data_IF_430277254473
#
_entry.id   IF_430277254473
#
_cell.length_a   1.000
_cell.length_b   1.000
_cell.length_c   1.000
_cell.angle_alpha   90.00
_cell.angle_beta   90.00
_cell.angle_gamma   90.00
#
_symmetry.space_group_name_H-M   'P 1'
#
loop_
_entity.id
_entity.type
_entity.pdbx_description
1 polymer ?
#
# COMPACT_ATOMS: atom_id res chain seq x y z
N UNK A 1 -16.72 11.51 -6.36
CA UNK A 1 -17.60 10.44 -5.60
C UNK A 1 -16.97 10.00 -4.38
N UNK A 2 -18.09 9.97 -3.33
CA UNK A 2 -17.55 9.63 -2.22
C UNK A 2 -17.47 8.44 -1.55
N UNK A 3 -16.59 7.45 -0.40
CA UNK A 3 -17.39 6.57 -0.37
C UNK A 3 -17.69 6.16 1.36
N UNK A 4 -18.53 6.15 2.00
CA UNK A 4 -18.56 6.24 3.47
C UNK A 4 -17.83 5.05 4.16
N UNK A 5 -16.59 5.44 5.33
CA UNK A 5 -15.91 4.85 6.33
C UNK A 5 -16.66 3.63 6.45
N UNK A 6 -18.10 3.42 7.14
CA UNK A 6 -18.49 2.08 7.31
C UNK A 6 -18.89 1.23 6.33
N UNK A 7 -18.93 1.67 4.96
CA UNK A 7 -19.08 0.80 4.02
C UNK A 7 -17.89 0.16 3.05
N UNK A 8 -16.71 1.58 3.47
CA UNK A 8 -15.23 0.45 3.03
C UNK A 8 -15.00 -0.53 4.17
N UNK A 9 -14.70 -0.39 5.54
CA UNK A 9 -14.54 -1.47 6.46
C UNK A 9 -15.72 -2.43 6.39
N UNK A 10 -17.11 -2.31 5.99
CA UNK A 10 -17.91 -3.37 5.39
C UNK A 10 -17.38 -4.36 3.92
N UNK A 11 -17.16 -3.58 3.37
CA UNK A 11 -16.49 -4.66 1.86
C UNK A 11 -15.12 -4.81 1.49
N UNK A 12 -14.36 -3.84 2.67
CA UNK A 12 -12.63 -4.13 2.70
C UNK A 12 -12.39 -5.60 2.28
N UNK A 13 -11.48 -6.26 1.49
CA UNK A 13 -10.91 -7.46 1.34
C UNK A 13 -10.26 -7.89 2.84
N UNK A 14 -10.49 -9.21 3.41
CA UNK A 14 -9.46 -9.39 4.82
C UNK A 14 -8.22 -9.35 4.84
N UNK A 15 -7.11 -8.78 3.64
CA UNK A 15 -6.07 -8.70 3.82
C UNK A 15 -5.84 -6.96 4.19
N UNK A 16 -6.82 -6.14 3.52
CA UNK A 16 -6.27 -4.54 3.37
C UNK A 16 -7.24 -4.56 4.84
N UNK A 17 -8.19 -5.19 5.70
CA UNK A 17 -8.48 -4.83 6.83
C UNK A 17 -7.22 -4.73 7.92
N UNK A 18 -6.49 -6.21 7.53
CA UNK A 18 -5.22 -7.03 8.59
C UNK A 18 -4.23 -5.39 8.13
N UNK A 19 -3.89 -5.01 7.37
CA UNK A 19 -3.40 -3.74 7.34
C UNK A 19 -3.61 -2.40 7.58
N UNK A 20 -4.72 -1.85 7.69
CA UNK A 20 -5.27 -0.85 7.93
C UNK A 20 -5.62 -1.18 9.29
N UNK A 21 -5.42 -2.59 9.88
CA UNK A 21 -5.15 -2.70 11.59
C UNK A 21 -3.74 -2.85 11.98
N UNK A 22 -2.54 -3.00 11.21
CA UNK A 22 -1.10 -2.58 11.43
C UNK A 22 -0.66 -0.91 11.80
N UNK A 23 -1.66 -0.37 10.85
CA UNK A 23 -1.54 0.81 11.04
C UNK A 23 -2.24 1.83 12.08
N UNK A 24 -2.79 1.09 12.69
CA UNK A 24 -3.53 1.77 14.09
C UNK A 24 -2.78 1.37 15.30
N UNK A 25 -2.55 2.63 16.26
CA UNK A 25 -2.30 2.32 17.44
C UNK A 25 -2.63 1.12 18.22
N UNK A 26 -1.55 0.19 19.12
CA UNK A 26 -1.85 -0.82 19.67
C UNK A 26 -2.40 -0.50 21.12
N UNK A 27 -3.61 -0.68 21.30
CA UNK A 27 -4.77 -0.36 22.22
C UNK A 27 -5.63 -1.43 22.41
N UNK A 28 -5.29 -2.43 23.57
CA UNK A 28 -5.96 -3.32 24.41
C UNK A 28 -7.46 -2.85 24.69
N UNK A 29 -8.55 -3.83 24.33
CA UNK A 29 -10.10 -3.55 24.61
C UNK A 29 -9.43 -3.07 26.84
N UNK A 30 -10.47 -2.05 26.97
CA UNK A 30 -10.59 -2.31 28.38
C UNK A 30 -11.67 -3.26 29.46
N UNK A 31 -11.22 -2.95 30.30
CA UNK A 31 -11.70 -3.97 31.40
C UNK A 31 -13.15 -3.51 31.99
N UNK A 32 -14.03 -2.98 30.84
CA UNK A 32 -15.23 -2.30 31.53
C UNK A 32 -16.21 -3.09 31.69
N UNK A 33 -17.47 -3.16 33.08
CA UNK A 33 -18.51 -3.43 33.72
C UNK A 33 -19.18 -3.39 31.98
N UNK A 34 -20.11 -4.12 31.32
CA UNK A 34 -21.07 -4.03 31.07
C UNK A 34 -22.77 -4.53 31.44
N UNK A 35 -23.22 -3.18 31.19
CA UNK A 35 -24.67 -3.02 31.53
C UNK A 35 -25.48 -4.04 30.56
N UNK A 36 -26.89 -4.55 31.01
CA UNK A 36 -27.71 -5.05 30.15
C UNK A 36 -28.48 -4.46 29.44
N UNK A 37 -28.80 -4.94 28.05
CA UNK A 37 -29.57 -4.03 27.12
C UNK A 37 -31.21 -3.84 27.38
N UNK A 38 -31.65 -2.76 27.35
CA UNK A 38 -33.14 -2.40 27.81
C UNK A 38 -34.03 -3.42 26.93
N UNK A 39 -34.70 -4.81 27.76
CA UNK A 39 -35.36 -5.13 27.10
C UNK A 39 -36.63 -4.81 26.24
N UNK A 40 -37.37 -3.91 27.48
CA UNK A 40 -38.73 -3.51 26.88
C UNK A 40 -38.25 -2.77 25.85
N UNK A 41 -37.52 -1.55 25.61
CA UNK A 41 -36.95 -0.99 24.63
C UNK A 41 -36.79 -2.01 23.62
N UNK A 42 -35.34 -2.60 23.62
CA UNK A 42 -35.51 -3.67 22.32
C UNK A 42 -36.77 -4.14 21.67
N UNK A 43 -38.05 -4.56 22.91
CA UNK A 43 -39.01 -5.42 21.93
C UNK A 43 -39.67 -4.77 21.61
N UNK A 44 -39.64 -3.66 21.29
CA UNK A 44 -40.58 -2.49 20.22
C UNK A 44 -40.17 -2.57 18.79
N UNK A 45 -39.01 -2.67 18.53
CA UNK A 45 -38.05 -3.03 17.66
C UNK A 45 -38.37 -4.23 16.87
N UNK A 46 -38.61 -3.69 15.19
CA UNK A 46 -38.25 -5.62 14.60
C UNK A 46 -37.14 -6.24 14.89
N UNK A 47 -37.03 -7.60 14.94
CA UNK A 47 -36.38 -8.67 16.01
C UNK A 47 -34.66 -8.35 14.97
N UNK A 48 -34.79 -8.30 13.39
CA UNK A 48 -33.59 -7.90 12.83
C UNK A 48 -32.86 -6.50 13.02
N UNK A 49 -33.41 -5.59 13.23
CA UNK A 49 -33.10 -4.17 13.52
C UNK A 49 -32.94 -3.52 14.95
N UNK A 50 -33.49 -3.78 15.65
CA UNK A 50 -33.72 -3.83 17.48
C UNK A 50 -32.53 -3.10 17.55
N UNK A 51 -31.37 -3.78 17.23
CA UNK A 51 -29.69 -3.46 17.97
C UNK A 51 -29.52 -2.10 17.45
N UNK A 52 -29.82 -1.49 15.87
CA UNK A 52 -29.28 -0.79 15.28
C UNK A 52 -30.61 0.40 15.50
N UNK A 53 -31.44 0.25 15.60
CA UNK A 53 -32.49 1.13 16.31
C UNK A 53 -32.33 1.70 17.64
N UNK A 54 -32.00 0.93 18.69
CA UNK A 54 -31.54 1.56 19.81
C UNK A 54 -30.72 2.06 19.74
N UNK A 55 -29.21 1.66 19.11
CA UNK A 55 -27.90 2.86 19.14
C UNK A 55 -28.26 3.96 18.45
N UNK A 56 -29.73 4.21 17.70
CA UNK A 56 -30.00 5.36 17.13
C UNK A 56 -30.52 6.38 18.08
N UNK A 57 -31.21 5.61 18.46
CA UNK A 57 -31.94 6.30 19.94
C UNK A 57 -31.31 6.70 21.19
N UNK A 58 -30.68 5.62 21.08
CA UNK A 58 -29.08 6.65 22.59
C UNK A 58 -28.42 7.56 21.77
N UNK A 59 -28.15 7.46 20.35
CA UNK A 59 -27.47 8.53 19.83
C UNK A 59 -28.51 9.82 19.95
N UNK A 60 -29.92 10.12 19.87
CA UNK A 60 -30.47 11.27 20.09
C UNK A 60 -30.61 11.36 21.57
N UNK A 61 -30.97 10.54 22.60
CA UNK A 61 -30.81 10.93 23.90
C UNK A 61 -29.47 11.14 24.32
N UNK A 62 -28.25 11.04 23.81
CA UNK A 62 -27.11 11.70 23.79
C UNK A 62 -26.81 12.92 23.68
N UNK A 63 -27.77 13.24 22.49
CA UNK A 63 -27.61 14.95 22.18
C UNK A 63 -28.47 15.50 22.97
N UNK A 64 -29.02 15.39 23.80
CA UNK A 64 -30.22 16.41 25.06
C UNK A 64 -28.84 16.63 26.47
N UNK A 65 -29.24 17.82 26.65
CA UNK A 65 -28.82 17.77 28.16
C UNK A 65 -29.16 16.82 29.37
N UNK A 66 -28.40 16.30 30.35
CA UNK A 66 -28.60 15.26 31.19
C UNK A 66 -30.42 15.27 32.04
N UNK A 67 -30.46 16.94 32.38
CA UNK A 67 -31.72 16.88 32.44
C UNK A 67 -33.18 16.53 31.44
N UNK A 68 -33.05 16.40 30.25
CA UNK A 68 -33.88 16.41 29.50
C UNK A 68 -33.87 14.47 28.76
N UNK A 69 -32.53 13.97 29.25
CA UNK A 69 -32.82 12.53 29.45
C UNK A 69 -33.78 12.06 30.03
N UNK A 70 -34.81 12.19 29.53
CA UNK A 70 -36.52 11.15 30.31
C UNK A 70 -36.97 9.82 29.59
N UNK A 71 -37.96 9.47 29.59
CA UNK A 71 -38.64 8.53 29.19
C UNK A 71 -39.60 8.95 28.20
N UNK A 72 -40.55 10.43 28.15
CA UNK A 72 -40.67 11.04 26.95
C UNK A 72 -39.73 11.55 25.70
N UNK A 73 -38.01 11.28 26.06
CA UNK A 73 -37.57 11.91 25.23
C UNK A 73 -37.26 10.44 24.75
N UNK A 74 -37.13 9.55 25.66
CA UNK A 74 -36.92 8.20 24.43
C UNK A 74 -38.50 7.52 23.55
N UNK A 75 -39.25 7.91 23.90
CA UNK A 75 -39.83 7.93 22.89
C UNK A 75 -40.76 8.62 21.77
N UNK A 76 -39.88 9.99 22.16
CA UNK A 76 -39.62 10.89 20.53
C UNK A 76 -38.99 10.11 19.79
N UNK A 77 -37.53 9.60 20.23
CA UNK A 77 -36.52 9.49 19.31
C UNK A 77 -37.13 7.88 18.58
N UNK A 78 -37.74 6.54 19.69
CA UNK A 78 -38.24 6.04 18.91
C UNK A 78 -39.19 6.25 17.82
N UNK A 79 -39.78 7.01 17.57
CA UNK A 79 -40.70 7.42 16.97
C UNK A 79 -40.16 8.23 15.85
N UNK A 80 -39.27 9.23 15.88
CA UNK A 80 -37.93 9.44 14.83
C UNK A 80 -37.90 8.22 13.81
N UNK A 81 -36.81 7.02 14.41
CA UNK A 81 -36.03 6.23 14.10
C UNK A 81 -37.12 4.81 13.55
N UNK A 82 -38.40 4.92 14.37
CA UNK A 82 -39.33 3.60 13.70
C UNK A 82 -40.89 4.46 13.90
N UNK A 83 -41.03 5.08 13.11
CA UNK A 83 -42.61 5.94 12.80
C UNK A 83 -43.54 4.75 12.85
N UNK A 84 -43.78 3.84 12.50
CA UNK A 84 -44.85 2.56 12.82
C UNK A 84 -44.77 1.90 13.64
N UNK A 85 -44.13 2.14 14.88
CA UNK A 85 -44.41 1.89 16.47
C UNK A 85 -45.58 1.67 16.64
N UNK A 86 -45.96 0.97 17.40
CA UNK A 86 -47.63 0.84 18.26
C UNK A 86 -47.57 1.73 19.35
N UNK A 87 -48.47 3.10 19.34
CA UNK A 87 -48.53 4.14 20.47
C UNK A 87 -48.25 3.49 21.84
N UNK A 88 -49.60 2.27 22.41
CA UNK A 88 -49.47 1.89 22.99
C UNK A 88 -48.23 1.02 23.49
N UNK A 89 -47.03 0.79 22.82
CA UNK A 89 -45.69 0.54 23.28
C UNK A 89 -45.26 1.59 24.20
N UNK A 90 -45.80 2.54 24.42
CA UNK A 90 -45.28 3.91 25.25
C UNK A 90 -45.70 3.39 26.63
N UNK A 91 -46.47 2.60 27.32
CA UNK A 91 -46.82 2.22 28.38
C UNK A 91 -45.71 1.54 28.93
N UNK A 92 -45.83 0.20 27.87
CA UNK A 92 -44.69 -0.98 28.38
C UNK A 92 -43.29 -0.25 28.35
N UNK A 93 -42.72 0.89 27.68
CA UNK A 93 -41.31 1.37 28.19
C UNK A 93 -41.67 2.25 29.53
N UNK A 94 -42.61 2.88 30.25
CA UNK A 94 -42.75 3.37 31.48
C UNK A 94 -43.13 2.73 32.45
N UNK A 95 -43.53 1.44 32.56
CA UNK A 95 -43.50 0.47 33.78
C UNK A 95 -42.34 -0.61 33.59
N UNK A 96 -41.63 -0.73 32.40
CA UNK A 96 -40.32 -1.45 32.43
C UNK A 96 -39.50 -1.21 33.39
N UNK A 97 -39.14 -2.28 34.45
CA UNK A 97 -37.92 -2.56 34.85
C UNK A 97 -36.46 -2.17 34.22
N UNK A 98 -36.48 -2.10 32.86
CA UNK A 98 -35.32 -2.42 32.21
C UNK A 98 -35.36 -1.02 31.09
N UNK A 99 -35.71 -0.05 31.41
CA UNK A 99 -35.82 1.29 30.48
C UNK A 99 -34.80 2.33 31.65
N UNK A 100 -35.12 2.65 33.12
CA UNK A 100 -35.34 3.79 33.82
C UNK A 100 -33.50 3.39 34.09
N UNK A 101 -33.46 2.18 34.49
CA UNK A 101 -31.65 1.83 34.23
C UNK A 101 -30.85 2.06 33.16
N UNK A 102 -31.35 1.87 32.14
CA UNK A 102 -30.43 2.16 30.78
C UNK A 102 -30.52 3.64 30.90
N UNK A 103 -31.28 4.47 30.87
CA UNK A 103 -31.79 6.18 31.16
C UNK A 103 -30.79 6.27 31.88
N UNK A 104 -30.34 5.90 33.19
CA UNK A 104 -29.05 6.54 33.81
C UNK A 104 -27.85 5.74 33.35
N UNK A 105 -27.69 5.02 32.88
CA UNK A 105 -26.66 4.61 32.23
C UNK A 105 -26.16 5.87 31.07
N UNK A 106 -26.73 5.97 30.38
CA UNK A 106 -27.05 6.99 29.40
C UNK A 106 -26.63 8.58 29.87
N UNK A 107 -28.04 9.29 31.23
CA UNK A 107 -27.33 10.44 32.20
C UNK A 107 -25.95 10.29 32.44
N UNK A 108 -25.23 9.12 33.11
CA UNK A 108 -23.99 8.92 33.39
C UNK A 108 -22.91 9.55 32.48
N UNK A 109 -23.46 8.71 31.39
CA UNK A 109 -22.27 8.81 30.36
C UNK A 109 -22.45 10.15 29.36
N UNK A 110 -23.69 10.45 29.32
CA UNK A 110 -23.81 12.10 29.04
C UNK A 110 -22.81 12.75 29.86
N UNK A 111 -22.94 12.88 31.25
CA UNK A 111 -22.21 13.83 32.37
C UNK A 111 -21.00 13.35 31.96
N UNK A 112 -19.97 12.66 31.81
CA UNK A 112 -18.97 12.07 31.31
C UNK A 112 -18.67 12.66 30.02
N UNK A 113 -19.46 13.00 29.07
CA UNK A 113 -19.10 13.75 27.51
C UNK A 113 -19.04 14.89 27.77
N UNK A 114 -20.00 15.61 28.89
CA UNK A 114 -19.96 17.29 29.00
C UNK A 114 -18.46 17.86 29.59
N UNK A 115 -18.27 16.84 30.91
CA UNK A 115 -17.22 17.04 31.36
C UNK A 115 -16.06 16.73 30.63
N UNK A 116 -15.91 16.34 29.07
CA UNK A 116 -14.86 16.51 28.58
C UNK A 116 -14.62 17.00 26.74
N UNK A 117 -15.69 17.54 26.38
CA UNK A 117 -16.14 18.65 25.66
C UNK A 117 -15.17 19.95 25.40
N UNK A 118 -14.84 20.15 24.84
CA UNK A 118 -13.72 21.46 24.47
C UNK A 118 -14.73 22.09 23.23
N UNK A 119 -15.65 22.67 23.59
CA UNK A 119 -16.31 24.15 23.01
C UNK A 119 -17.56 23.75 23.01
N UNK A 120 -18.45 24.40 21.17
CA UNK A 120 -19.31 23.87 20.90
C UNK A 120 -19.40 22.07 20.15
N UNK A 121 -20.55 21.46 20.93
CA UNK A 121 -20.78 19.97 20.48
C UNK A 121 -21.14 20.27 18.84
N UNK A 122 -21.29 19.42 17.97
CA UNK A 122 -21.72 19.47 16.42
C UNK A 122 -22.14 18.16 15.91
N UNK A 123 -23.08 17.98 15.73
CA UNK A 123 -23.63 16.98 15.22
C UNK A 123 -23.84 16.74 13.36
N UNK A 124 -24.17 15.81 13.28
CA UNK A 124 -24.38 15.15 11.49
C UNK A 124 -23.62 15.99 10.65
N UNK A 125 -22.35 16.15 11.18
CA UNK A 125 -21.33 16.35 10.46
C UNK A 125 -20.21 15.55 9.84
N UNK A 126 -19.98 15.91 8.91
CA UNK A 126 -19.17 15.09 7.80
C UNK A 126 -17.51 15.28 7.29
N UNK A 127 -16.69 14.31 7.69
CA UNK A 127 -15.50 15.18 7.67
C UNK A 127 -14.61 14.10 6.56
N UNK A 128 -14.10 14.43 5.67
CA UNK A 128 -13.82 13.73 4.63
C UNK A 128 -12.33 14.30 3.91
N UNK A 129 -11.60 13.21 2.87
CA UNK A 129 -10.93 13.49 2.39
C UNK A 129 -10.68 12.63 1.08
N UNK A 130 -10.43 13.52 -0.17
CA UNK A 130 -10.63 13.03 -1.85
C UNK A 130 -11.95 12.01 -1.96
N UNK A 131 -11.78 11.07 -1.71
CA UNK A 131 -12.73 9.80 -2.11
C UNK A 131 -13.40 8.99 -1.04
N UNK A 132 -13.05 9.66 0.36
CA UNK A 132 -14.01 8.94 1.63
C UNK A 132 -14.71 10.09 2.34
N UNK A 133 -15.61 9.48 3.23
CA UNK A 133 -16.29 10.68 3.95
C UNK A 133 -16.97 9.55 4.97
N UNK A 134 -16.73 10.20 6.25
CA UNK A 134 -16.89 9.43 7.26
C UNK A 134 -17.87 10.80 8.18
N UNK A 135 -19.13 10.35 9.09
CA UNK A 135 -20.04 10.74 9.69
C UNK A 135 -19.94 10.58 11.16
N UNK A 136 -18.87 10.83 11.74
CA UNK A 136 -18.73 10.96 13.35
C UNK A 136 -20.25 11.37 13.77
N UNK A 137 -20.65 10.82 15.19
CA UNK A 137 -21.84 11.34 15.48
C UNK A 137 -21.54 12.37 16.26
N UNK A 138 -21.17 12.66 16.51
CA UNK A 138 -20.45 14.46 17.20
C UNK A 138 -19.09 14.79 16.98
N UNK A 139 -19.15 15.93 16.84
CA UNK A 139 -17.29 16.58 17.02
C UNK A 139 -17.11 18.02 16.96
N UNK A 140 -16.18 18.38 17.87
CA UNK A 140 -15.36 19.67 18.26
C UNK A 140 -14.53 19.85 17.29
N UNK A 141 -13.86 21.12 16.74
CA UNK A 141 -12.64 21.17 16.29
C UNK A 141 -11.96 20.75 16.46
N UNK A 142 -11.32 19.43 17.45
CA UNK A 142 -10.13 19.07 17.65
C UNK A 142 -11.02 17.88 18.46
N UNK A 143 -11.94 17.57 18.55
CA UNK A 143 -12.43 16.58 18.92
C UNK A 143 -13.76 15.68 18.46
N UNK A 144 -13.26 13.93 18.14
CA UNK A 144 -14.42 13.66 16.98
C UNK A 144 -14.99 12.12 18.68
N UNK A 145 -16.57 12.18 18.25
CA UNK A 145 -16.88 11.43 19.17
C UNK A 145 -17.94 10.36 18.02
N UNK A 146 -17.58 9.36 18.56
CA UNK A 146 -18.46 8.23 17.96
C UNK A 146 -19.17 7.20 19.09
N UNK A 147 -20.58 6.92 18.80
CA UNK A 147 -21.28 6.64 20.58
C UNK A 147 -21.44 4.74 19.95
N UNK A 148 -21.13 4.04 20.89
CA UNK A 148 -21.65 2.31 20.60
C UNK A 148 -21.82 2.02 21.46
N UNK A 149 -23.48 2.05 21.90
CA UNK A 149 -24.41 1.32 22.29
C UNK A 149 -23.83 -0.64 22.13
N UNK A 150 -23.18 -0.97 23.08
CA UNK A 150 -22.53 -2.41 22.41
C UNK A 150 -22.80 -3.18 24.26
N UNK A 151 -23.50 -4.42 23.82
CA UNK A 151 -23.16 -5.20 24.94
C UNK A 151 -22.01 -6.43 24.66
N UNK A 152 -21.35 -6.13 23.40
CA UNK A 152 -20.15 -6.85 22.76
C UNK A 152 -18.99 -6.71 22.59
N UNK A 153 -18.15 -5.45 23.71
CA UNK A 153 -17.16 -4.66 23.72
C UNK A 153 -16.11 -5.11 22.73
N UNK A 154 -15.72 -6.38 23.55
CA UNK A 154 -14.87 -7.26 23.10
C UNK A 154 -14.38 -7.73 21.55
N UNK A 155 -15.89 -8.37 21.27
CA UNK A 155 -15.86 -8.63 19.91
C UNK A 155 -15.74 -7.71 19.01
N UNK A 156 -16.50 -6.53 19.37
CA UNK A 156 -16.31 -5.16 18.73
C UNK A 156 -15.80 -4.29 18.54
N UNK A 157 -14.30 -4.05 19.26
CA UNK A 157 -13.62 -3.42 19.58
C UNK A 157 -12.46 -2.83 18.86
N UNK A 158 -12.05 -3.82 18.31
CA UNK A 158 -11.59 -3.96 16.68
C UNK A 158 -12.12 -2.55 15.48
N UNK A 159 -13.53 -3.29 15.46
CA UNK A 159 -14.38 -2.21 14.18
C UNK A 159 -14.30 -1.01 14.66
N UNK A 160 -14.51 -0.73 16.04
CA UNK A 160 -14.94 1.14 16.73
C UNK A 160 -13.69 1.58 16.28
N UNK A 161 -11.96 0.86 16.89
CA UNK A 161 -11.19 1.55 16.30
C UNK A 161 -10.98 2.35 14.95
N UNK A 162 -11.34 0.87 14.44
CA UNK A 162 -11.11 0.96 12.50
C UNK A 162 -11.79 2.32 12.57
N UNK A 163 -13.11 2.25 12.71
CA UNK A 163 -13.87 3.31 12.56
C UNK A 163 -13.45 4.88 13.45
N UNK A 164 -13.70 4.80 14.46
CA UNK A 164 -13.70 6.53 14.91
C UNK A 164 -12.06 6.89 14.71
N UNK A 165 -11.06 5.58 14.23
CA UNK A 165 -9.71 6.23 13.86
C UNK A 165 -9.65 7.00 12.33
N UNK A 166 -10.67 6.15 11.41
CA UNK A 166 -10.51 6.39 10.36
C UNK A 166 -10.86 8.52 10.28
N UNK A 167 -12.20 8.47 10.72
CA UNK A 167 -12.47 9.97 11.34
C UNK A 167 -11.35 10.73 11.04
N UNK A 168 -11.00 10.60 12.60
CA UNK A 168 -9.78 11.42 12.67
C UNK A 168 -7.94 11.34 11.98
N UNK A 169 -8.17 9.99 10.86
CA UNK A 169 -7.73 10.30 9.47
C UNK A 169 -7.83 11.25 8.75
N UNK A 170 -8.98 11.38 8.34
CA UNK A 170 -10.16 12.05 7.67
C UNK A 170 -9.94 13.79 8.17
N UNK A 171 -10.03 13.91 9.07
CA UNK A 171 -9.96 15.25 9.51
C UNK A 171 -8.54 15.90 10.35
N UNK A 172 -7.58 15.95 9.92
CA UNK A 172 -5.89 16.22 10.23
C UNK A 172 -6.20 16.97 11.78
N UNK A 173 -7.22 18.07 11.49
CA UNK A 173 -7.02 18.92 13.13
C UNK A 173 -7.56 18.14 14.31
N UNK A 174 -8.08 17.32 13.97
CA UNK A 174 -8.29 16.57 15.30
C UNK A 174 -6.97 16.00 15.98
N UNK A 175 -6.99 16.27 17.22
CA UNK A 175 -6.03 16.13 18.34
C UNK A 175 -6.85 14.41 19.12
N UNK A 176 -7.58 14.33 19.38
CA UNK A 176 -8.33 13.51 20.20
C UNK A 176 -9.55 13.14 19.62
N UNK A 177 -9.55 11.75 19.98
CA UNK A 177 -11.18 10.93 19.41
C UNK A 177 -11.43 10.14 20.89
N UNK A 178 -12.46 9.85 20.80
CA UNK A 178 -13.44 9.67 21.86
C UNK A 178 -14.67 8.26 21.43
N UNK A 179 -14.82 7.31 21.95
CA UNK A 179 -15.78 6.40 22.03
C UNK A 179 -16.56 6.55 23.07
N UNK A 180 -17.87 6.89 22.99
CA UNK A 180 -19.07 7.35 23.98
C UNK A 180 -19.77 6.09 23.97
N UNK A 181 -19.46 4.99 24.95
CA UNK A 181 -19.88 3.91 25.78
C UNK A 181 -21.37 3.73 26.67
N UNK A 182 -22.53 3.99 26.64
CA UNK A 182 -23.49 4.00 27.23
C UNK A 182 -23.33 2.62 28.15
N UNK A 183 -23.45 1.47 27.58
CA UNK A 183 -23.71 0.27 28.30
C UNK A 183 -22.69 0.14 29.04
N UNK A 184 -21.62 1.12 29.24
CA UNK A 184 -20.43 0.78 29.94
C UNK A 184 -20.20 2.29 30.97
N UNK A 185 -21.25 2.87 31.17
CA UNK A 185 -21.57 4.00 31.51
C UNK A 185 -20.08 5.07 31.37
N UNK A 186 -19.17 4.92 30.16
CA UNK A 186 -18.05 5.77 30.42
C UNK A 186 -17.65 6.50 28.92
N UNK A 187 -16.72 7.11 28.51
CA UNK A 187 -16.17 7.82 27.38
C UNK A 187 -14.52 7.46 27.30
N UNK A 188 -14.34 6.61 26.70
CA UNK A 188 -12.95 6.09 25.89
C UNK A 188 -12.27 7.18 25.43
N UNK A 189 -11.17 7.55 25.54
CA UNK A 189 -10.34 8.42 25.13
C UNK A 189 -9.10 7.76 24.62
N UNK A 190 -8.39 8.15 23.02
CA UNK A 190 -7.15 8.52 22.78
C UNK A 190 -6.33 9.55 22.17
N UNK A 191 -5.52 10.31 22.30
CA UNK A 191 -4.98 11.74 22.00
C UNK A 191 -4.22 10.74 20.38
N UNK A 192 -4.65 11.19 19.28
CA UNK A 192 -4.44 11.09 18.05
C UNK A 192 -3.37 12.08 17.46
N UNK A 193 -2.79 12.87 17.89
CA UNK A 193 -1.40 13.88 17.75
C UNK A 193 -0.27 13.32 17.73
N UNK A 194 0.02 11.96 18.61
CA UNK A 194 1.27 11.30 18.33
C UNK A 194 0.81 10.13 17.86
N UNK A 195 0.08 10.36 16.96
CA UNK A 195 -0.10 8.88 15.82
C UNK A 195 0.28 9.06 14.61
N UNK A 196 1.79 8.34 14.27
CA UNK A 196 2.82 8.73 13.67
C UNK A 196 1.81 7.57 12.17
N UNK A 197 1.14 6.73 12.20
CA UNK A 197 0.81 6.24 10.95
C UNK A 197 -0.33 6.91 10.15
N UNK A 198 -1.09 7.89 11.39
CA UNK A 198 -2.10 8.38 10.55
C UNK A 198 -2.45 8.65 9.04
N UNK A 199 -1.41 9.18 8.66
CA UNK A 199 -1.64 9.82 6.91
C UNK A 199 -1.42 8.48 6.43
N UNK A 200 -0.54 7.51 6.79
CA UNK A 200 -0.93 5.88 5.64
C UNK A 200 -2.24 5.67 6.03
N UNK A 201 -2.69 5.29 7.16
CA UNK A 201 -3.92 5.20 7.40
C UNK A 201 -4.84 6.13 6.71
N UNK A 202 -5.32 6.85 6.43
CA UNK A 202 -5.93 7.53 6.08
C UNK A 202 -5.90 7.40 4.50
N UNK A 203 -4.26 7.25 3.58
CA UNK A 203 -4.40 7.03 2.52
C UNK A 203 -4.43 5.54 1.85
N UNK A 204 -4.36 4.73 2.85
CA UNK A 204 -5.10 3.35 2.53
C UNK A 204 -6.65 2.93 2.83
N UNK A 205 -7.28 3.87 3.12
CA UNK A 205 -8.77 4.28 3.32
C UNK A 205 -9.22 5.01 2.18
N UNK A 206 -8.29 5.95 1.49
CA UNK A 206 -8.59 6.78 0.23
C UNK A 206 -8.44 5.56 -0.75
N UNK A 207 -7.38 5.05 -0.72
CA UNK A 207 -6.98 3.71 -2.12
C UNK A 207 -8.52 2.52 -1.98
N UNK A 208 -8.97 2.84 -0.90
CA UNK A 208 -10.00 1.31 -1.11
C UNK A 208 -11.96 1.66 -1.76
N UNK A 209 -11.36 3.18 -1.05
CA UNK A 209 -12.42 3.81 -1.87
C UNK A 209 -12.51 4.00 -3.40
N UNK A 210 -11.12 4.41 -3.09
CA UNK A 210 -11.17 4.40 -5.21
C UNK A 210 -11.68 3.33 -5.78
N UNK A 211 -11.34 1.91 -5.01
CA UNK A 211 -11.30 0.61 -5.81
C UNK A 211 -12.70 0.38 -5.62
N UNK A 212 -13.42 1.07 -4.79
CA UNK A 212 -14.55 0.69 -4.79
C UNK A 212 -15.65 1.78 -6.00
N UNK A 213 -14.79 2.59 -6.01
CA UNK A 213 -15.37 3.92 -7.29
C UNK A 213 -15.35 3.18 -8.31
N UNK A 214 -14.09 2.55 -8.59
CA UNK A 214 -13.90 2.44 -9.98
C UNK A 214 -13.75 0.61 -9.86
N UNK A 215 -14.82 0.10 -9.90
CA UNK A 215 -14.34 -1.85 -9.52
C UNK A 215 -13.68 -2.26 -11.06
N UNK A 216 -13.64 -1.32 -11.58
CA UNK A 216 -13.35 -1.56 -13.06
C UNK A 216 -12.15 -0.64 -14.08
N UNK A 217 -11.39 -0.53 -12.73
CA UNK A 217 -9.41 -0.08 -13.35
C UNK A 217 -9.63 -1.71 -13.41
N UNK A 218 -8.85 -1.89 -14.87
CA UNK A 218 -9.07 -2.52 -15.71
C UNK A 218 -8.21 -3.64 -15.60
N UNK A 219 -9.89 -5.12 -15.01
CA UNK A 219 -9.02 -6.30 -14.73
C UNK A 219 -8.73 -6.95 -15.83
N UNK A 220 -9.00 -6.26 -16.81
CA UNK A 220 -8.62 -6.90 -18.58
C UNK A 220 -7.05 -6.97 -18.48
N UNK A 221 -6.42 -7.83 -19.01
CA UNK A 221 -5.16 -7.63 -19.02
C UNK A 221 -4.87 -7.27 -20.88
N UNK A 222 -5.62 -6.88 -21.09
CA UNK A 222 -5.84 -6.66 -23.12
C UNK A 222 -5.55 -5.31 -23.50
N UNK A 223 -5.95 -4.58 -22.55
CA UNK A 223 -5.37 -3.36 -23.16
C UNK A 223 -3.78 -2.87 -22.50
N UNK A 224 -3.35 -3.40 -21.61
CA UNK A 224 -1.71 -3.77 -21.48
C UNK A 224 -1.47 -4.36 -22.18
N UNK A 225 -1.24 -5.83 -22.71
CA UNK A 225 -1.56 -6.90 -24.22
C UNK A 225 -1.24 -5.70 -25.29
N UNK A 226 -1.94 -4.86 -25.45
CA UNK A 226 -2.30 -3.76 -27.04
C UNK A 226 -0.95 -2.95 -26.80
N UNK A 227 -1.29 -2.20 -25.38
CA UNK A 227 0.24 -1.71 -24.89
C UNK A 227 1.45 -1.95 -25.26
N UNK A 228 1.61 -3.40 -24.94
CA UNK A 228 3.03 -3.77 -24.88
C UNK A 228 3.46 -4.34 -26.42
N UNK A 229 2.16 -4.52 -27.19
CA UNK A 229 2.23 -4.63 -28.82
C UNK A 229 2.52 -3.41 -29.60
N UNK A 230 2.06 -2.61 -29.32
CA UNK A 230 2.17 -1.21 -29.89
C UNK A 230 3.16 -0.35 -29.60
N UNK A 231 4.04 -0.30 -28.78
CA UNK A 231 5.39 0.18 -28.40
C UNK A 231 6.44 -0.99 -27.92
N UNK A 232 6.24 -2.36 -29.24
CA UNK A 232 7.37 -3.32 -28.64
C UNK A 232 7.93 -3.70 -27.94
N UNK A 233 7.33 -3.79 -26.25
CA UNK A 233 7.36 -3.97 -25.33
C UNK A 233 8.01 -5.35 -25.50
N UNK A 234 9.19 -5.55 -24.42
CA UNK A 234 9.48 -7.24 -24.23
C UNK A 234 9.21 -7.92 -23.39
N UNK A 235 9.74 -9.27 -22.73
CA UNK A 235 9.32 -9.82 -21.96
C UNK A 235 10.63 -10.48 -21.12
N UNK A 236 10.93 -10.42 -19.97
CA UNK A 236 11.16 -11.78 -19.13
C UNK A 236 11.09 -13.44 -19.91
N UNK A 237 11.72 -13.95 -20.14
CA UNK A 237 11.72 -15.14 -21.16
C UNK A 237 12.13 -16.55 -20.12
N UNK A 238 11.70 -17.52 -20.21
CA UNK A 238 12.47 -18.81 -19.42
C UNK A 238 13.62 -18.97 -20.16
N UNK A 239 14.84 -19.33 -19.48
CA UNK A 239 16.29 -19.89 -19.59
C UNK A 239 15.83 -21.06 -20.34
N UNK A 240 16.04 -21.99 -21.73
CA UNK A 240 15.82 -23.47 -21.72
C UNK A 240 17.29 -24.03 -21.80
N UNK A 241 17.49 -25.11 -21.89
CA UNK A 241 18.50 -25.97 -21.58
C UNK A 241 19.90 -25.50 -21.99
N UNK A 242 20.04 -24.74 -22.77
CA UNK A 242 20.86 -24.14 -23.41
C UNK A 242 20.90 -22.89 -24.16
N UNK A 243 21.72 -21.90 -24.40
CA UNK A 243 21.58 -20.62 -24.57
C UNK A 243 21.20 -20.99 -26.10
N UNK A 244 21.55 -21.58 -26.67
CA UNK A 244 20.94 -21.65 -28.31
C UNK A 244 19.36 -21.84 -28.27
N UNK A 245 18.97 -22.78 -27.60
CA UNK A 245 17.76 -23.16 -27.98
C UNK A 245 16.93 -21.99 -27.07
N UNK A 246 17.48 -21.54 -26.01
CA UNK A 246 17.01 -20.04 -25.25
C UNK A 246 16.63 -19.17 -26.38
N UNK A 247 17.90 -18.84 -27.57
CA UNK A 247 17.99 -17.82 -28.06
C UNK A 247 16.55 -18.13 -29.49
N UNK A 248 16.82 -19.17 -29.81
CA UNK A 248 15.92 -19.46 -31.10
C UNK A 248 14.09 -19.40 -30.62
N UNK A 249 13.84 -19.71 -29.34
CA UNK A 249 12.76 -19.29 -28.88
C UNK A 249 12.18 -18.08 -28.37
N UNK A 250 13.06 -16.92 -28.43
CA UNK A 250 12.68 -15.58 -28.37
C UNK A 250 12.03 -15.10 -29.22
N UNK A 251 11.22 -14.25 -29.05
CA UNK A 251 10.67 -13.26 -30.12
C UNK A 251 11.32 -12.24 -30.96
N UNK A 252 10.71 -12.73 -32.12
CA UNK A 252 11.72 -11.23 -32.95
C UNK A 252 11.07 -10.32 -33.01
N UNK A 253 12.05 -9.22 -32.79
CA UNK A 253 11.93 -8.03 -32.95
C UNK A 253 11.26 -7.30 -31.79
N UNK A 254 11.49 -7.61 -30.52
CA UNK A 254 11.29 -6.99 -29.74
C UNK A 254 12.67 -7.11 -28.55
N UNK A 255 12.87 -6.60 -27.51
CA UNK A 255 13.84 -7.19 -26.30
C UNK A 255 13.28 -8.30 -25.68
N UNK A 256 14.32 -8.68 -25.13
CA UNK A 256 14.10 -9.84 -24.16
C UNK A 256 14.90 -10.42 -23.19
N UNK A 257 14.68 -10.59 -21.72
CA UNK A 257 15.50 -10.47 -20.37
C UNK A 257 15.42 -12.18 -20.61
N UNK A 258 16.48 -12.82 -19.45
CA UNK A 258 16.69 -14.16 -19.69
C UNK A 258 18.04 -13.80 -18.22
N UNK A 259 17.36 -15.26 -17.13
CA UNK A 259 18.43 -15.41 -16.59
C UNK A 259 19.33 -16.40 -16.83
N UNK A 260 20.94 -16.60 -16.80
CA UNK A 260 21.54 -17.67 -17.23
C UNK A 260 21.72 -18.95 -16.25
N UNK A 261 20.83 -18.77 -14.79
CA UNK A 261 20.49 -19.73 -13.83
C UNK A 261 19.37 -19.15 -13.15
N UNK A 262 18.67 -20.75 -12.49
CA UNK A 262 17.63 -19.90 -11.84
C UNK A 262 17.89 -18.73 -10.90
N UNK A 263 16.69 -18.13 -10.66
CA UNK A 263 16.56 -16.73 -10.40
C UNK A 263 17.26 -16.82 -8.67
N UNK A 264 17.23 -17.77 -8.15
CA UNK A 264 17.57 -18.24 -7.03
C UNK A 264 18.76 -19.37 -6.76
N UNK A 265 19.31 -19.04 -7.71
CA UNK A 265 20.69 -20.13 -7.77
C UNK A 265 22.14 -19.71 -7.97
N UNK A 266 23.15 -20.37 -7.21
CA UNK A 266 24.20 -19.44 -7.60
C UNK A 266 25.08 -19.89 -8.54
N UNK A 267 24.75 -21.37 -8.94
CA UNK A 267 25.79 -22.09 -9.99
C UNK A 267 25.22 -21.90 -11.23
N UNK A 268 26.46 -21.14 -11.84
CA UNK A 268 25.79 -21.43 -13.57
C UNK A 268 26.78 -22.00 -13.95
N UNK A 269 26.32 -23.11 -15.18
CA UNK A 269 27.03 -23.23 -16.24
C UNK A 269 26.44 -23.42 -17.16
N UNK A 270 27.51 -22.92 -18.22
CA UNK A 270 27.08 -22.42 -19.59
C UNK A 270 28.17 -22.89 -20.24
N UNK A 271 28.66 -23.52 -21.43
CA UNK A 271 29.95 -24.17 -22.13
C UNK A 271 30.02 -22.62 -23.43
N UNK A 272 31.45 -22.21 -23.28
CA UNK A 272 31.82 -21.20 -24.30
C UNK A 272 31.35 -21.27 -25.63
N UNK A 273 31.22 -22.85 -26.06
CA UNK A 273 30.49 -23.15 -27.31
C UNK A 273 29.07 -22.71 -27.58
N UNK A 274 28.54 -23.33 -26.97
CA UNK A 274 26.84 -22.69 -25.94
C UNK A 274 27.02 -21.18 -26.02
N UNK A 275 27.38 -20.53 -25.87
CA UNK A 275 27.70 -18.87 -26.11
C UNK A 275 27.99 -18.66 -27.23
N UNK A 276 28.41 -18.98 -27.82
CA UNK A 276 29.58 -18.26 -29.16
C UNK A 276 27.87 -18.90 -30.44
N UNK A 277 27.62 -20.14 -30.31
CA UNK A 277 26.71 -20.69 -30.78
C UNK A 277 25.08 -19.59 -30.68
N UNK A 278 24.89 -19.39 -29.46
CA UNK A 278 23.96 -18.47 -29.37
C UNK A 278 24.30 -16.83 -29.54
N UNK A 279 25.18 -16.36 -29.58
CA UNK A 279 25.73 -15.08 -30.42
C UNK A 279 25.73 -14.96 -31.72
N UNK A 280 25.92 -16.40 -32.62
CA UNK A 280 25.78 -16.30 -33.77
C UNK A 280 24.20 -16.05 -34.53
N UNK A 281 22.97 -16.33 -33.42
CA UNK A 281 21.89 -16.21 -33.83
C UNK A 281 20.97 -15.22 -33.24
N UNK A 282 21.65 -14.15 -32.30
CA UNK A 282 21.18 -13.01 -31.95
C UNK A 282 21.43 -11.74 -33.18
N UNK A 283 20.53 -11.11 -33.81
CA UNK A 283 20.33 -10.71 -34.57
C UNK A 283 20.08 -8.46 -33.50
N UNK A 284 20.47 -7.56 -34.27
CA UNK A 284 20.59 -6.32 -33.93
C UNK A 284 19.00 -5.97 -33.51
N UNK A 285 18.17 -6.25 -34.20
CA UNK A 285 16.59 -5.93 -33.94
C UNK A 285 16.42 -7.14 -32.39
N UNK A 286 16.70 -7.98 -31.75
CA UNK A 286 16.31 -8.49 -30.99
C UNK A 286 17.43 -8.36 -29.71
N UNK A 287 17.24 -6.95 -29.07
CA UNK A 287 18.36 -6.84 -27.53
C UNK A 287 17.80 -7.68 -26.40
N UNK A 288 18.95 -8.58 -26.42
CA UNK A 288 19.19 -9.58 -25.02
C UNK A 288 19.53 -8.76 -23.79
N UNK A 289 18.86 -8.57 -22.81
CA UNK A 289 18.89 -8.53 -21.30
C UNK A 289 19.35 -9.60 -20.69
N UNK A 290 20.36 -9.77 -19.82
CA UNK A 290 20.68 -10.94 -18.65
C UNK A 290 20.06 -10.24 -17.24
N UNK A 291 19.23 -11.09 -16.68
CA UNK A 291 18.89 -10.52 -15.50
C UNK A 291 20.12 -11.27 -14.89
N UNK A 292 20.47 -10.63 -13.11
CA UNK A 292 21.17 -11.60 -12.27
C UNK A 292 20.72 -11.68 -11.02
N UNK A 293 20.85 -13.16 -10.22
CA UNK A 293 20.08 -13.43 -9.45
C UNK A 293 19.88 -12.60 -8.72
N UNK A 294 18.52 -13.08 -7.67
CA UNK A 294 18.19 -12.05 -6.94
C UNK A 294 19.16 -12.00 -5.10
N UNK A 295 19.88 -13.58 -4.90
CA UNK A 295 20.26 -13.47 -4.10
C UNK A 295 21.91 -12.79 -3.97
N UNK A 296 22.55 -11.54 -4.84
CA UNK A 296 23.51 -11.09 -4.98
C UNK A 296 22.89 -9.54 -4.23
N UNK A 297 23.54 -9.62 -3.38
CA UNK A 297 23.72 -8.32 -2.30
C UNK A 297 24.97 -7.49 -2.52
N UNK A 298 24.51 -6.44 -3.28
CA UNK A 298 25.91 -5.50 -3.37
C UNK A 298 26.85 -5.39 -2.06
N UNK A 299 25.45 -4.50 -1.51
CA UNK A 299 25.99 -4.44 0.31
C UNK A 299 27.38 -5.28 1.08
N UNK A 300 27.47 -6.48 0.80
CA UNK A 300 27.70 -7.48 1.01
C UNK A 300 29.18 -7.32 1.28
N UNK A 301 29.76 -7.79 2.65
CA UNK A 301 31.15 -7.00 2.66
C UNK A 301 32.07 -7.97 1.37
N UNK A 302 33.04 -7.70 1.04
CA UNK A 302 33.86 -7.52 0.08
C UNK A 302 34.75 -8.79 0.52
N UNK A 303 35.37 -8.42 1.82
CA UNK A 303 36.16 -8.93 2.61
C UNK A 303 35.98 -10.12 3.02
N UNK A 304 34.95 -10.53 2.85
CA UNK A 304 34.02 -11.93 3.04
C UNK A 304 34.89 -13.00 1.64
N UNK A 305 35.48 -14.87 3.29
CA UNK A 305 36.02 -15.18 2.34
C UNK A 305 35.84 -16.24 0.86
N UNK A 306 34.09 -15.42 0.85
CA UNK A 306 33.63 -16.44 -0.04
C UNK A 306 33.16 -15.34 -1.16
N UNK A 307 33.05 -14.12 -0.91
CA UNK A 307 32.64 -12.99 -2.07
C UNK A 307 31.93 -13.11 -2.98
N UNK A 308 30.49 -13.86 -2.65
CA UNK A 308 29.71 -14.84 -3.18
C UNK A 308 28.99 -13.95 -4.49
N UNK A 309 28.43 -12.51 -3.91
CA UNK A 309 27.46 -11.79 -4.31
C UNK A 309 28.87 -11.28 -5.89
N UNK A 310 29.82 -10.32 -5.45
CA UNK A 310 30.77 -10.31 -6.86
C UNK A 310 30.96 -11.06 -7.77
N UNK A 311 31.75 -12.02 -6.91
CA UNK A 311 32.22 -13.04 -7.83
C UNK A 311 30.65 -13.98 -9.11
N UNK A 312 29.92 -13.91 -8.04
CA UNK A 312 28.69 -14.12 -9.01
C UNK A 312 28.18 -13.23 -10.39
N UNK A 313 28.28 -11.72 -9.56
CA UNK A 313 27.68 -10.79 -10.95
C UNK A 313 28.99 -11.07 -11.70
N UNK A 314 30.24 -10.94 -11.57
CA UNK A 314 31.55 -11.02 -12.49
C UNK A 314 31.63 -12.28 -13.42
N UNK A 315 31.23 -13.48 -12.85
CA UNK A 315 31.06 -14.83 -13.91
C UNK A 315 29.53 -14.68 -15.01
N UNK A 316 28.22 -13.66 -14.28
CA UNK A 316 27.36 -13.29 -15.00
C UNK A 316 27.80 -12.56 -16.16
N UNK A 317 28.91 -11.39 -15.73
CA UNK A 317 29.48 -10.29 -17.24
C UNK A 317 30.33 -11.28 -18.09
N UNK A 318 30.94 -12.46 -17.85
CA UNK A 318 31.77 -12.92 -18.12
C UNK A 318 31.05 -13.63 -19.44
N UNK A 319 29.78 -14.15 -19.29
CA UNK A 319 28.72 -14.96 -20.07
C UNK A 319 27.83 -14.01 -20.77
N UNK A 320 27.64 -13.25 -20.24
CA UNK A 320 26.63 -11.95 -20.85
C UNK A 320 27.74 -11.30 -21.91
N UNK A 321 28.73 -10.66 -21.79
CA UNK A 321 29.58 -10.16 -22.78
C UNK A 321 29.62 -10.82 -24.25
N UNK A 322 30.40 -11.70 -24.15
CA UNK A 322 31.13 -13.21 -25.51
C UNK A 322 29.40 -13.46 -25.93
N UNK A 323 28.47 -13.31 -25.06
CA UNK A 323 26.77 -13.76 -25.84
C UNK A 323 26.28 -12.70 -26.52
N UNK A 324 27.10 -11.27 -26.26
CA UNK A 324 26.72 -9.70 -26.67
C UNK A 324 25.60 -9.38 -26.48
N UNK A 325 24.74 -9.53 -24.85
CA UNK A 325 23.82 -9.11 -24.49
C UNK A 325 24.05 -7.44 -24.30
N UNK A 326 22.84 -6.58 -24.12
CA UNK A 326 23.19 -5.61 -23.89
C UNK A 326 22.96 -4.68 -22.57
N UNK A 327 23.06 -5.88 -21.58
CA UNK A 327 23.55 -4.91 -20.21
C UNK A 327 23.29 -6.53 -19.36
N UNK A 328 23.85 -6.21 -18.16
CA UNK A 328 23.76 -7.55 -17.12
C UNK A 328 22.77 -6.87 -16.14
N UNK A 329 21.67 -6.35 -15.46
CA UNK A 329 20.79 -6.21 -14.75
C UNK A 329 21.18 -6.55 -13.14
N UNK A 330 21.02 -5.79 -12.38
CA UNK A 330 21.36 -6.23 -10.86
C UNK A 330 21.15 -5.06 -10.00
N UNK A 331 19.95 -5.42 -8.73
CA UNK A 331 19.59 -5.09 -7.73
C UNK A 331 20.29 -4.35 -7.43
N UNK A 332 20.28 -3.49 -6.79
CA UNK A 332 21.05 -2.30 -5.24
C UNK A 332 21.30 -3.37 -4.21
N UNK A 333 21.90 -3.36 -3.36
CA UNK A 333 21.99 -3.77 -1.99
C UNK A 333 21.07 -3.82 -0.88
N UNK A 334 21.12 -4.97 -0.22
CA UNK A 334 20.25 -4.19 1.54
C UNK A 334 21.24 -3.95 2.07
N UNK A 335 21.40 -3.29 3.41
CA UNK A 335 22.18 -3.08 4.48
C UNK A 335 22.21 -3.78 5.41
N UNK A 336 20.98 -4.44 5.79
CA UNK A 336 20.71 -5.63 6.20
C UNK A 336 20.74 -5.50 8.10
N UNK A 337 22.25 -5.78 8.86
CA UNK A 337 22.52 -5.62 10.13
C UNK A 337 23.95 -4.33 10.02
N UNK A 338 23.96 -4.03 8.62
CA UNK A 338 25.09 -2.80 8.53
C UNK A 338 24.85 -1.60 9.17
N UNK A 339 25.63 -0.71 9.51
CA UNK A 339 25.38 0.63 9.02
C UNK A 339 25.49 1.20 7.45
N UNK A 340 24.75 1.86 7.73
CA UNK A 340 24.31 2.48 6.17
C UNK A 340 25.79 2.77 5.30
N UNK A 341 26.27 3.33 5.71
CA UNK A 341 27.90 4.07 5.23
C UNK A 341 28.64 2.83 4.91
N UNK A 342 28.71 1.75 5.85
CA UNK A 342 29.50 0.62 5.41
C UNK A 342 29.40 -0.25 4.46
N UNK A 343 27.45 -0.38 4.12
CA UNK A 343 26.68 -0.90 3.21
C UNK A 343 27.44 -0.08 1.72
N UNK A 344 27.05 1.01 1.81
CA UNK A 344 27.08 1.94 0.48
C UNK A 344 28.57 2.02 0.11
N UNK A 345 29.70 2.25 1.21
CA UNK A 345 31.12 1.55 0.92
C UNK A 345 31.15 0.13 0.27
N UNK A 346 30.46 -0.64 0.63
CA UNK A 346 30.47 -2.15 0.33
C UNK A 346 30.21 -2.29 -0.60
N UNK A 347 29.02 -1.91 -1.60
CA UNK A 347 28.25 -1.33 -2.87
C UNK A 347 29.45 -1.27 -3.76
N UNK A 348 29.95 -0.10 -3.40
CA UNK A 348 30.96 0.88 -4.19
C UNK A 348 32.13 0.30 -4.76
N UNK A 349 32.60 -1.01 -3.72
CA UNK A 349 33.75 -1.39 -3.61
C UNK A 349 33.34 -2.65 -4.34
N UNK A 350 32.71 -3.45 -4.28
CA UNK A 350 31.80 -4.61 -5.26
C UNK A 350 31.14 -4.23 -6.83
N UNK A 351 31.01 -2.79 -6.95
CA UNK A 351 30.56 -2.45 -8.43
C UNK A 351 32.06 -1.92 -8.98
N UNK A 352 33.59 -1.26 -7.87
CA UNK A 352 34.44 -1.23 -9.03
C UNK A 352 35.41 -2.76 -9.33
N UNK A 353 35.10 -3.68 -8.46
CA UNK A 353 35.35 -4.87 -8.56
C UNK A 353 35.15 -5.29 -9.91
N UNK A 354 33.32 -5.84 -10.47
CA UNK A 354 32.42 -6.00 -11.36
C UNK A 354 33.30 -5.31 -12.52
N UNK A 355 32.95 -4.36 -12.44
CA UNK A 355 33.37 -2.88 -14.20
C UNK A 355 34.15 -3.32 -15.07
N UNK A 356 35.41 -3.64 -14.63
CA UNK A 356 36.62 -4.36 -15.44
C UNK A 356 35.94 -5.26 -16.43
N UNK A 357 35.15 -6.23 -15.94
CA UNK A 357 34.54 -7.46 -16.94
C UNK A 357 33.10 -7.20 -17.92
N UNK A 358 32.43 -5.59 -17.29
CA UNK A 358 31.32 -5.09 -18.47
C UNK A 358 31.99 -4.51 -19.40
N UNK A 359 31.37 -3.98 -20.82
CA UNK A 359 31.91 -3.07 -21.75
C UNK A 359 30.93 -2.34 -22.22
N UNK A 360 30.97 -1.23 -22.84
CA UNK A 360 30.04 -0.28 -22.77
C UNK A 360 29.15 -1.24 -23.65
N UNK A 361 29.01 -2.09 -24.23
CA UNK A 361 27.46 -2.53 -25.42
C UNK A 361 27.54 -3.22 -24.91
N UNK A 362 27.66 -3.93 -23.56
CA UNK A 362 27.20 -5.10 -22.29
C UNK A 362 27.13 -4.40 -20.90
N UNK A 363 26.78 -3.06 -20.39
CA UNK A 363 27.39 -2.55 -19.51
C UNK A 363 26.32 -3.15 -18.13
N UNK A 364 26.91 -2.96 -16.74
CA UNK A 364 26.23 -3.58 -15.36
C UNK A 364 24.53 -2.27 -15.78
N UNK A 365 23.66 -2.97 -15.59
CA UNK A 365 22.16 -2.16 -15.20
C UNK A 365 22.06 -1.80 -13.71
N UNK A 366 22.31 -1.47 -13.22
CA UNK A 366 22.18 -0.83 -11.82
C UNK A 366 20.59 -0.87 -11.56
N UNK A 367 19.61 -1.49 -11.03
CA UNK A 367 18.19 -1.44 -11.48
C UNK A 367 17.55 -0.60 -9.74
N UNK A 368 16.73 0.23 -10.38
CA UNK A 368 16.11 1.26 -9.21
C UNK A 368 15.51 0.16 -7.99
N UNK A 369 15.59 0.77 -6.93
CA UNK A 369 15.18 -0.15 -5.78
C UNK A 369 13.75 -0.42 -5.49
N UNK A 370 12.80 -0.92 -5.01
CA UNK A 370 11.67 -0.79 -4.50
C UNK A 370 11.37 -0.12 -2.74
N UNK A 371 12.55 -0.48 -1.94
CA UNK A 371 12.77 -0.34 -0.26
C UNK A 371 12.34 -1.03 0.27
N UNK A 372 12.10 -2.40 -0.24
CA UNK A 372 11.78 -3.57 0.42
C UNK A 372 13.20 -3.90 1.64
N UNK A 373 12.53 -3.98 2.73
CA UNK A 373 13.13 -4.02 4.22
C UNK A 373 14.11 -3.36 4.34
N UNK A 374 15.54 -3.54 3.80
CA UNK A 374 16.63 -2.52 4.17
C UNK A 374 17.39 -2.25 3.30
N UNK A 375 16.70 -2.32 1.88
CA UNK A 375 17.32 -1.74 0.69
C UNK A 375 17.88 -0.96 0.60
N UNK A 376 18.84 0.23 -0.01
CA UNK A 376 19.43 1.49 -0.26
C UNK A 376 19.00 1.87 -1.32
N UNK A 377 19.77 2.99 -1.14
CA UNK A 377 19.24 4.13 -2.23
C UNK A 377 17.97 4.60 -2.84
N UNK A 378 16.65 4.47 -2.07
CA UNK A 378 15.36 4.71 -2.58
C UNK A 378 15.21 5.80 -2.99
N UNK A 379 16.07 6.98 -2.88
CA UNK A 379 15.94 8.75 -2.64
C UNK A 379 16.34 8.48 -4.37
N UNK A 380 15.63 9.37 -5.34
CA UNK A 380 16.10 9.17 -6.62
C UNK A 380 17.59 10.46 -6.52
N UNK A 381 17.44 11.48 -5.80
CA UNK A 381 19.19 12.15 -5.91
C UNK A 381 19.90 11.42 -5.79
N UNK A 382 20.21 10.60 -4.36
CA UNK A 382 21.13 9.50 -3.65
C UNK A 382 21.32 8.93 -5.16
N UNK A 383 20.30 8.11 -6.13
CA UNK A 383 20.61 6.97 -6.70
C UNK A 383 21.26 7.17 -7.73
N UNK A 384 20.70 8.61 -8.20
CA UNK A 384 21.61 9.16 -9.66
C UNK A 384 22.74 9.58 -9.46
N UNK A 385 23.40 10.13 -8.20
CA UNK A 385 24.05 10.90 -7.51
C UNK A 385 25.34 9.45 -7.52
N UNK A 386 25.10 8.49 -6.89
CA UNK A 386 25.45 7.27 -6.30
C UNK A 386 26.01 7.05 -7.83
N UNK A 387 25.28 6.93 -9.05
CA UNK A 387 26.01 6.13 -10.11
C UNK A 387 26.67 6.88 -10.84
N UNK A 388 26.39 8.34 -11.02
CA UNK A 388 26.96 9.35 -11.58
C UNK A 388 28.60 9.25 -11.60
N UNK A 389 28.67 9.45 -10.32
CA UNK A 389 30.11 9.59 -9.33
C UNK A 389 30.84 8.54 -9.54
N UNK A 390 30.19 6.99 -10.45
CA UNK A 390 31.58 6.35 -10.73
C UNK A 390 32.28 7.01 -12.05
N UNK A 391 31.43 8.01 -13.06
CA UNK A 391 31.86 8.42 -14.58
C UNK A 391 32.05 7.29 -15.02
N UNK A 392 31.53 6.42 -15.35
CA UNK A 392 32.11 4.72 -15.64
C UNK A 392 31.00 4.35 -17.15
N UNK A 393 32.02 4.40 -18.38
CA UNK A 393 30.62 3.80 -19.41
C UNK A 393 30.18 2.66 -19.39
N UNK A 394 30.33 1.85 -18.41
CA UNK A 394 30.47 0.38 -18.33
C UNK A 394 29.14 0.42 -16.97
N UNK A 395 28.84 1.36 -16.83
CA UNK A 395 27.78 1.20 -15.27
C UNK A 395 26.36 2.22 -15.53
N UNK A 396 25.29 1.50 -15.93
CA UNK A 396 24.19 2.12 -16.36
C UNK A 396 22.88 1.57 -15.47
N UNK A 397 21.91 2.11 -15.93
CA UNK A 397 20.78 2.62 -15.10
C UNK A 397 19.32 1.31 -15.37
N UNK A 398 18.91 0.47 -15.23
CA UNK A 398 17.86 0.18 -15.31
C UNK A 398 16.75 0.58 -14.26
N UNK A 399 15.54 1.26 -14.99
CA UNK A 399 14.14 1.79 -13.81
C UNK A 399 13.32 0.72 -14.07
N UNK A 400 12.54 0.03 -13.06
CA UNK A 400 11.17 -0.65 -12.89
C UNK A 400 10.56 0.38 -12.51
N UNK A 401 9.17 0.40 -12.97
CA UNK A 401 8.29 1.11 -12.93
C UNK A 401 7.60 0.87 -11.49
N UNK A 402 7.41 -0.55 -11.12
CA UNK A 402 6.71 -0.92 -9.94
C UNK A 402 7.55 -0.11 -8.78
N UNK A 403 8.66 -0.58 -8.49
CA UNK A 403 10.06 -0.27 -7.74
C UNK A 403 10.19 0.98 -7.31
N UNK A 404 10.19 2.17 -8.43
CA UNK A 404 10.06 3.42 -8.03
C UNK A 404 8.58 3.97 -7.88
N UNK A 405 7.59 3.44 -8.30
CA UNK A 405 6.32 3.55 -7.40
C UNK A 405 6.22 2.89 -5.87
N UNK A 406 7.05 2.22 -5.93
CA UNK A 406 6.86 1.39 -4.11
C UNK A 406 7.56 2.71 -3.44
N UNK A 407 8.63 3.14 -3.90
CA UNK A 407 9.21 3.98 -2.96
C UNK A 407 8.72 5.36 -3.38
N UNK A 408 7.93 5.69 -3.96
CA UNK A 408 6.19 6.92 -3.66
C UNK A 408 6.89 7.49 -5.01
N UNK A 409 7.59 7.66 -6.05
CA UNK A 409 7.69 8.55 -7.40
C UNK A 409 6.84 8.34 -8.36
N UNK A 410 6.76 8.62 -9.57
CA UNK A 410 5.77 8.74 -10.52
C UNK A 410 6.88 8.05 -11.85
N UNK A 411 6.81 6.87 -12.10
CA UNK A 411 7.29 6.39 -12.96
C UNK A 411 7.88 7.11 -14.39
N UNK A 412 7.19 7.70 -14.78
CA UNK A 412 7.18 8.47 -15.91
C UNK A 412 8.24 9.73 -15.35
N UNK A 413 7.92 10.57 -14.24
CA UNK A 413 8.84 11.84 -14.00
C UNK A 413 10.58 11.27 -13.29
N UNK A 414 10.56 9.99 -12.86
CA UNK A 414 11.68 9.33 -12.16
C UNK A 414 12.24 9.03 -13.44
N UNK A 415 11.82 8.51 -14.70
CA UNK A 415 12.82 8.14 -16.30
C UNK A 415 13.04 9.46 -16.41
N UNK A 416 12.47 10.39 -16.70
CA UNK A 416 12.44 11.68 -17.40
C UNK A 416 13.61 12.44 -16.76
N UNK A 417 13.47 12.38 -15.52
CA UNK A 417 14.71 12.92 -14.93
C UNK A 417 15.76 12.56 -14.81
N UNK A 418 15.96 10.80 -15.13
CA UNK A 418 17.49 10.45 -15.54
C UNK A 418 17.71 10.98 -16.75
N UNK A 419 16.94 10.95 -17.69
CA UNK A 419 17.08 11.13 -19.41
C UNK A 419 17.41 12.53 -19.45
N UNK A 420 16.33 13.46 -18.88
CA UNK A 420 17.10 14.67 -18.56
C UNK A 420 18.27 15.55 -17.89
N UNK A 421 18.93 14.46 -17.26
CA UNK A 421 20.01 14.98 -16.70
C UNK A 421 21.33 13.94 -17.70
N UNK A 422 21.23 12.92 -17.79
CA UNK A 422 22.27 11.85 -18.17
C UNK A 422 21.31 10.87 -19.64
N UNK A 423 21.33 11.62 -20.24
CA UNK A 423 20.36 10.37 -21.37
C UNK A 423 21.02 9.46 -21.95
N UNK A 424 22.22 8.90 -21.69
CA UNK A 424 22.96 7.82 -21.84
C UNK A 424 23.02 6.71 -20.96
N UNK A 425 22.48 7.33 -19.30
CA UNK A 425 22.23 6.45 -18.48
C UNK A 425 21.21 5.42 -18.35
N UNK A 426 20.26 6.18 -19.01
CA UNK A 426 18.93 4.73 -18.60
C UNK A 426 18.97 3.79 -20.13
N UNK A 427 19.18 2.75 -19.82
CA UNK A 427 19.37 1.26 -21.04
C UNK A 427 18.40 0.64 -21.07
N UNK A 428 17.53 0.47 -19.99
CA UNK A 428 16.63 -0.73 -19.93
C UNK A 428 15.45 0.31 -18.78
N UNK A 429 14.53 -0.17 -19.43
CA UNK A 429 13.22 -0.23 -18.34
C UNK A 429 12.65 -1.44 -17.87
N UNK A 430 12.27 -1.75 -16.86
CA UNK A 430 11.47 -2.69 -16.84
C UNK A 430 10.16 -2.45 -16.09
N UNK A 431 9.33 -2.74 -17.36
CA UNK A 431 7.79 -2.17 -17.38
C UNK A 431 6.58 -3.27 -16.95
N UNK A 432 6.40 -2.64 -15.61
CA UNK A 432 5.63 -3.60 -14.79
C UNK A 432 4.61 -2.29 -14.14
N UNK A 433 3.48 -3.04 -13.97
CA UNK A 433 2.79 -2.46 -13.10
C UNK A 433 2.37 -2.79 -11.61
N UNK A 434 2.14 -1.90 -10.71
CA UNK A 434 1.96 -1.81 -9.02
C UNK A 434 0.86 -2.74 -8.83
N UNK A 435 0.92 -4.11 -7.93
CA UNK A 435 -0.08 -4.17 -7.34
C UNK A 435 -0.37 -4.08 -5.93
N UNK A 436 0.61 -2.89 -5.51
CA UNK A 436 0.41 -2.00 -4.20
C UNK A 436 0.28 -0.66 -4.37
N UNK A 437 -0.36 0.26 -3.28
CA UNK A 437 -0.13 1.60 -3.45
C UNK A 437 1.14 1.93 -3.85
N UNK A 438 1.11 3.74 -4.11
CA UNK A 438 2.47 4.04 -4.49
C UNK A 438 3.05 4.64 -2.89
N UNK A 439 4.42 4.34 -2.61
CA UNK A 439 5.10 4.49 -1.56
C UNK A 439 4.86 3.37 -0.43
N UNK A 440 4.52 1.98 -0.88
CA UNK A 440 4.18 0.49 -0.13
C UNK A 440 5.40 0.30 0.42
N UNK A 441 6.64 0.42 -0.33
CA UNK A 441 8.09 -0.27 -0.06
C UNK A 441 7.65 -1.89 -0.36
N UNK A 442 7.05 -2.40 -1.14
CA UNK A 442 6.33 -3.33 -1.48
C UNK A 442 7.02 -4.10 -3.03
N UNK A 443 7.75 -4.59 -3.42
CA UNK A 443 8.31 -5.03 -4.42
C UNK A 443 6.79 -5.91 -5.11
N UNK A 444 6.01 -6.05 -5.63
CA UNK A 444 4.59 -6.87 -6.42
C UNK A 444 3.88 -6.54 -7.50
N UNK A 445 4.83 -6.59 -8.30
CA UNK A 445 4.10 -6.59 -10.00
C UNK A 445 2.80 -6.75 -9.63
N UNK A 446 1.51 -6.27 -11.08
CA UNK A 446 0.68 -6.39 -11.57
C UNK A 446 1.03 -6.52 -12.76
N UNK A 447 -0.04 -7.05 -13.81
CA UNK A 447 -0.16 -7.08 -15.12
C UNK A 447 -0.56 -5.49 -15.72
N UNK A 448 -0.18 -5.12 -16.78
CA UNK A 448 0.02 -3.53 -17.45
C UNK A 448 -1.69 -3.28 -17.39
N UNK A 449 -2.16 -1.98 -16.61
CA UNK A 449 -3.26 -1.64 -16.29
C UNK A 449 -3.89 -2.20 -15.27
N UNK A 450 -3.41 -3.17 -14.57
CA UNK A 450 -4.65 -3.90 -13.45
C UNK A 450 -3.83 -3.55 -12.22
N UNK A 451 -3.26 -2.73 -12.10
CA UNK A 451 -2.85 -2.07 -10.89
C UNK A 451 -2.70 -0.85 -10.19
N UNK A 452 -1.78 -0.59 -9.35
CA UNK A 452 -2.21 1.18 -8.53
C UNK A 452 -1.28 2.23 -9.72
N UNK A 453 -0.24 2.21 -10.57
CA UNK A 453 0.07 2.60 -11.64
C UNK A 453 -0.79 3.48 -12.79
N UNK A 454 -1.32 1.69 -12.98
CA UNK A 454 -2.81 1.96 -14.09
C UNK A 454 -1.93 2.06 -15.81
N UNK A 455 -3.08 1.61 -16.49
CA UNK A 455 -3.42 2.20 -18.11
C UNK A 455 -2.21 3.03 -18.11
N UNK A 456 -3.23 4.49 -17.40
CA UNK A 456 -2.96 5.52 -18.19
C UNK A 456 -1.19 6.34 -17.72
N UNK A 457 -0.80 5.74 -16.58
CA UNK A 457 0.62 6.46 -16.58
C UNK A 457 1.45 5.59 -16.94
N UNK A 458 1.12 3.96 -16.80
CA UNK A 458 1.77 3.14 -17.84
C UNK A 458 2.28 3.60 -19.76
N UNK A 459 1.28 3.96 -20.21
CA UNK A 459 1.02 4.94 -21.95
C UNK A 459 1.92 5.98 -21.95
N UNK A 460 1.96 6.87 -20.65
CA UNK A 460 2.61 7.75 -20.83
C UNK A 460 4.45 7.54 -20.62
N UNK A 461 5.06 6.56 -19.73
CA UNK A 461 6.19 5.58 -19.80
C UNK A 461 6.50 5.09 -21.12
N UNK A 462 5.57 4.24 -21.71
CA UNK A 462 5.82 4.05 -22.70
C UNK A 462 5.73 4.69 -23.51
N UNK A 463 5.34 6.11 -23.91
CA UNK A 463 5.40 7.26 -24.87
C UNK A 463 7.01 7.65 -24.88
N UNK A 464 7.27 7.93 -23.52
CA UNK A 464 8.41 8.75 -23.32
C UNK A 464 9.91 7.44 -23.47
N UNK A 465 9.84 5.74 -23.45
CA UNK A 465 10.72 5.07 -23.48
C UNK A 465 10.69 5.15 -25.43
N UNK A 466 9.35 4.91 -25.82
CA UNK A 466 9.41 5.10 -27.40
C UNK A 466 10.52 6.10 -27.79
N UNK A 467 10.17 7.60 -27.68
CA UNK A 467 10.86 8.62 -27.97
C UNK A 467 12.31 8.81 -27.65
N UNK A 468 12.78 7.76 -26.47
CA UNK A 468 14.13 8.03 -26.58
C UNK A 468 14.58 7.14 -26.82
N UNK A 469 13.64 5.85 -27.33
CA UNK A 469 14.69 4.61 -27.62
C UNK A 469 14.86 3.59 -26.62
N UNK A 470 14.57 3.58 -25.63
CA UNK A 470 14.80 2.84 -24.58
C UNK A 470 13.49 1.29 -24.40
N UNK A 471 15.01 0.61 -24.35
CA UNK A 471 14.12 -0.52 -24.36
C UNK A 471 13.14 -0.62 -23.20
N UNK A 472 12.09 -1.74 -23.61
CA UNK A 472 11.13 -2.41 -21.83
C UNK A 472 10.76 -3.89 -22.12
N UNK A 473 10.68 -4.08 -20.84
CA UNK A 473 10.81 -5.70 -20.41
C UNK A 473 9.92 -5.73 -19.66
N UNK A 474 9.02 -6.63 -19.89
CA UNK A 474 7.75 -6.64 -18.82
C UNK A 474 8.36 -8.22 -17.54
N UNK A 475 7.83 -8.39 -16.61
CA UNK A 475 8.37 -8.89 -15.44
C UNK A 475 7.35 -10.15 -14.99
#
# INVERSE_FOLDING_TARGET
MSVRVRHIIKTAPSDALKELQKLLPKIPVPTLTTHRYPAALLSVFPAEERYSLLGCVTEELLRLPVADITIDAVWTAVKLWYPGVDPKSKDKLTVSKTTEPFLEHVRKTRTELDAIVKGKLTFDTVVAFDSVEGHPDAQTPTQIFEVKTTGMLEDSWKQFLLQVFAYAALDLTATDVYLVLPLQETVWHYNVSTWTNRVKYRDLFNHLAKRLLNPDADKSVLPGQALATLHGIGSHMPKLKSLTDTVKSLPPSVPSQIFLSGPMNSKVTVKEEDVAAAKALITETQPLFVHSPYMINLCSDPAVKDDYSTGLLIKYLQIAVPLGSKGVVVHVGKSTTQDLKVAMNNMRTNLMRAIPYATETCPILLETPAGQGTEVLTDFDEFLDFVVSFNDPRLRICVDTCHVFATGYEPKDYAEGILARRPDLLILVHFNDSSTPCGSCVDRHAFIGTGDIGLKKLTEVAELCTKFKVPMVIE
#
